data_IF_080473135258
#
_entry.id   IF_080473135258
#
_cell.length_a   1.000
_cell.length_b   1.000
_cell.length_c   1.000
_cell.angle_alpha   90.00
_cell.angle_beta   90.00
_cell.angle_gamma   90.00
#
_symmetry.space_group_name_H-M   'P 1'
#
loop_
_entity.id
_entity.type
_entity.pdbx_description
1 polymer ?
#
# COMPACT_ATOMS: atom_id res chain seq x y z
N UNK A 1 -8.96 -3.30 1.82
CA UNK A 1 -9.05 -4.40 1.31
C UNK A 1 -10.32 -4.55 -0.18
N UNK A 2 -9.48 -4.99 -1.69
CA UNK A 2 -11.07 -4.73 -2.22
C UNK A 2 -11.95 -5.65 -2.23
N UNK A 3 -13.13 -5.30 -2.05
CA UNK A 3 -14.56 -6.07 -2.35
C UNK A 3 -14.62 -7.16 -3.05
N UNK A 4 -14.90 -8.26 -2.91
CA UNK A 4 -15.10 -9.41 -3.36
C UNK A 4 -16.42 -8.98 -4.39
N UNK A 5 -17.11 -10.19 -5.08
CA UNK A 5 -17.90 -10.24 -5.89
C UNK A 5 -19.07 -11.04 -4.66
N UNK A 6 -20.12 -10.74 -4.86
CA UNK A 6 -21.54 -11.40 -3.94
C UNK A 6 -21.37 -12.47 -4.96
N UNK A 7 -21.45 -13.77 -4.42
CA UNK A 7 -22.13 -15.00 -5.05
C UNK A 7 -23.38 -14.76 -5.50
N UNK A 8 -23.06 -15.25 -7.12
CA UNK A 8 -24.58 -14.99 -7.92
C UNK A 8 -24.64 -13.87 -8.31
N UNK A 9 -24.41 -12.50 -8.19
CA UNK A 9 -23.92 -11.53 -8.75
C UNK A 9 -22.65 -10.65 -9.09
N UNK A 10 -23.21 -10.11 -9.97
CA UNK A 10 -21.95 -8.95 -10.71
C UNK A 10 -21.32 -7.78 -9.77
N UNK A 11 -20.05 -7.04 -9.80
CA UNK A 11 -19.45 -5.89 -9.04
C UNK A 11 -20.56 -5.23 -9.58
N UNK A 12 -20.99 -4.14 -8.49
CA UNK A 12 -21.40 -2.77 -9.40
C UNK A 12 -20.37 -2.01 -10.01
N UNK A 13 -20.82 -0.63 -10.63
CA UNK A 13 -19.56 -0.02 -10.94
C UNK A 13 -18.94 0.55 -10.06
N UNK A 14 -19.65 0.99 -8.58
CA UNK A 14 -19.16 1.55 -7.64
C UNK A 14 -17.88 0.68 -7.23
N UNK A 15 -18.09 -0.30 -7.08
CA UNK A 15 -17.22 -1.31 -6.28
C UNK A 15 -15.75 -1.69 -7.46
N UNK A 16 -15.97 -1.59 -8.76
CA UNK A 16 -15.24 -1.42 -9.60
C UNK A 16 -14.34 -0.75 -8.96
N UNK A 17 -14.54 0.38 -9.39
CA UNK A 17 -13.75 2.21 -9.25
C UNK A 17 -13.22 1.67 -7.92
N UNK A 18 -13.85 1.57 -6.92
CA UNK A 18 -13.60 1.36 -5.52
C UNK A 18 -12.02 0.42 -5.36
N UNK A 19 -12.54 -0.54 -6.11
CA UNK A 19 -11.40 -1.70 -5.94
C UNK A 19 -10.15 -1.20 -7.49
N UNK A 20 -9.87 -0.64 -8.39
CA UNK A 20 -9.72 0.16 -8.89
C UNK A 20 -7.70 1.00 -8.18
N UNK A 21 -9.41 1.99 -7.39
CA UNK A 21 -8.29 3.29 -6.93
C UNK A 21 -7.47 2.40 -5.78
N UNK A 22 -7.90 1.50 -5.00
CA UNK A 22 -7.54 0.62 -3.91
C UNK A 22 -6.08 0.39 -4.22
N UNK A 23 -6.52 -1.23 -5.52
CA UNK A 23 -5.23 -1.65 -6.39
C UNK A 23 -4.55 -0.82 -6.69
N UNK A 24 -4.41 0.12 -7.66
CA UNK A 24 -3.44 1.43 -8.10
C UNK A 24 -2.48 1.79 -7.42
N UNK A 25 -2.83 2.13 -5.74
CA UNK A 25 -2.27 3.00 -4.67
C UNK A 25 -1.52 1.77 -3.77
N UNK A 26 -2.18 0.45 -3.70
CA UNK A 26 -1.36 -0.58 -2.87
C UNK A 26 -0.21 -1.06 -4.08
N UNK A 27 -0.32 -1.23 -5.36
CA UNK A 27 0.35 -1.32 -6.19
C UNK A 27 2.14 -0.28 -6.54
N UNK A 28 1.54 0.95 -6.11
CA UNK A 28 2.56 1.99 -5.99
C UNK A 28 3.44 1.68 -4.11
N UNK A 29 2.84 1.21 -3.40
CA UNK A 29 3.27 1.35 -1.93
C UNK A 29 3.98 0.05 -2.15
N UNK A 30 3.72 -1.13 -2.96
CA UNK A 30 4.61 -2.06 -3.06
C UNK A 30 5.57 -2.03 -3.61
N UNK A 31 5.70 -1.40 -5.03
CA UNK A 31 7.26 -0.86 -5.35
C UNK A 31 7.62 -0.29 -4.98
N UNK A 32 7.38 0.93 -4.19
CA UNK A 32 8.02 1.80 -3.08
C UNK A 32 8.65 0.88 -2.05
N UNK A 33 8.46 -0.05 -1.58
CA UNK A 33 8.58 -0.90 -0.16
C UNK A 33 9.51 -2.05 -0.68
N UNK A 34 9.01 -2.55 -2.30
CA UNK A 34 10.38 -3.66 -2.91
C UNK A 34 11.97 -2.64 -3.03
N UNK A 35 11.56 -1.64 -3.91
CA UNK A 35 12.78 -0.13 -3.69
C UNK A 35 13.75 -0.15 -2.52
N UNK A 36 12.57 -0.17 -1.43
CA UNK A 36 13.63 0.16 -0.56
C UNK A 36 14.09 -1.29 0.48
N UNK A 37 13.69 -2.58 0.14
CA UNK A 37 14.33 -3.56 0.58
C UNK A 37 15.38 -3.65 -0.14
N UNK A 38 15.58 -3.70 -1.66
CA UNK A 38 16.63 -3.49 -2.12
C UNK A 38 17.48 -2.67 -1.74
N UNK A 39 17.04 -1.32 -1.45
CA UNK A 39 18.55 -0.46 -1.02
C UNK A 39 18.95 -0.65 0.38
N UNK A 40 18.02 -1.19 1.29
CA UNK A 40 18.71 -1.85 2.43
C UNK A 40 19.56 -2.97 2.34
N UNK A 41 19.27 -3.49 1.42
CA UNK A 41 19.93 -4.59 1.35
C UNK A 41 21.42 -4.04 0.31
N UNK A 42 21.63 -3.20 -0.20
CA UNK A 42 22.50 -2.64 -1.13
C UNK A 42 23.48 -1.47 -0.30
N UNK A 43 22.71 -0.60 0.62
CA UNK A 43 22.95 0.02 1.61
C UNK A 43 23.60 -0.09 2.53
N UNK A 44 23.12 -1.13 3.09
CA UNK A 44 23.38 -1.59 4.46
C UNK A 44 24.15 -2.90 4.37
N UNK A 45 24.36 -3.64 3.67
CA UNK A 45 24.86 -4.96 3.41
C UNK A 45 26.11 -4.42 3.13
N UNK A 46 25.98 -3.75 2.09
CA UNK A 46 27.29 -3.79 1.25
C UNK A 46 28.16 -2.48 1.17
N UNK A 47 27.47 -1.00 1.77
CA UNK A 47 28.00 0.66 1.79
C UNK A 47 28.41 0.46 3.47
N UNK A 48 27.35 -0.32 4.75
CA UNK A 48 27.59 0.46 6.23
C UNK A 48 26.57 1.28 6.28
N UNK A 49 26.14 2.55 5.39
CA UNK A 49 24.99 3.18 5.78
C UNK A 49 23.32 3.11 5.93
N UNK A 50 22.99 2.79 7.54
CA UNK A 50 22.17 2.36 7.85
C UNK A 50 20.75 3.35 8.26
N UNK A 51 21.67 4.34 8.66
CA UNK A 51 21.02 5.67 9.44
C UNK A 51 19.42 6.22 8.78
N UNK A 52 19.74 6.60 7.21
CA UNK A 52 18.73 7.25 6.85
C UNK A 52 17.70 6.28 5.73
N UNK A 53 18.45 5.09 6.07
CA UNK A 53 16.97 3.91 5.67
C UNK A 53 15.72 3.66 6.55
N UNK A 54 16.30 3.84 7.70
CA UNK A 54 15.17 3.95 9.03
C UNK A 54 14.30 4.82 8.96
N UNK A 55 14.71 6.04 8.47
CA UNK A 55 13.44 7.42 8.36
C UNK A 55 12.78 7.05 7.26
N UNK A 56 13.43 6.62 5.91
CA UNK A 56 12.49 6.46 4.62
C UNK A 56 11.10 5.30 5.40
N UNK A 57 11.71 4.31 6.05
CA UNK A 57 10.77 2.71 6.07
C UNK A 57 9.64 3.40 7.19
N UNK A 58 10.20 4.11 7.81
CA UNK A 58 8.80 4.95 9.21
C UNK A 58 7.74 5.32 8.48
N UNK A 59 8.37 6.32 7.01
CA UNK A 59 7.48 7.65 6.39
C UNK A 59 6.79 6.54 5.68
N UNK A 60 6.96 5.65 5.05
CA UNK A 60 6.34 4.48 4.30
C UNK A 60 5.25 3.81 5.25
N UNK A 61 5.62 3.54 6.37
CA UNK A 61 4.63 2.59 7.14
C UNK A 61 3.59 4.12 7.78
N UNK A 62 4.61 5.11 8.25
CA UNK A 62 3.17 6.00 8.26
C UNK A 62 2.07 6.48 7.27
N UNK A 63 2.67 6.70 5.93
CA UNK A 63 1.66 6.73 4.92
C UNK A 63 0.74 5.54 4.47
N UNK A 64 1.47 4.17 4.85
CA UNK A 64 0.24 2.90 4.36
C UNK A 64 -1.09 3.11 5.62
N UNK A 65 -0.22 3.61 6.95
CA UNK A 65 -1.33 3.15 8.18
C UNK A 65 -2.18 4.49 7.83
N UNK A 66 -2.12 5.87 7.32
CA UNK A 66 -3.01 6.73 7.01
C UNK A 66 -3.76 6.78 6.21
N UNK A 67 -3.36 5.66 4.86
CA UNK A 67 -4.31 5.00 4.00
C UNK A 67 -5.36 4.17 4.55
N UNK A 68 -4.98 3.36 5.38
CA UNK A 68 -5.65 2.23 5.76
C UNK A 68 -6.58 2.60 7.01
N UNK A 69 -6.54 3.60 7.54
CA UNK A 69 -7.75 4.32 8.29
C UNK A 69 -8.27 5.25 7.06
N UNK A 70 -8.13 5.90 6.21
CA UNK A 70 -9.25 6.49 5.47
C UNK A 70 -9.79 5.43 4.39
N UNK A 71 -9.29 4.54 3.85
CA UNK A 71 -10.09 3.47 3.60
C UNK A 71 -11.11 2.88 4.43
N UNK A 72 -10.78 2.67 5.81
CA UNK A 72 -11.13 2.55 6.90
C UNK A 72 -13.11 2.93 6.99
N UNK A 73 -12.84 4.30 6.98
CA UNK A 73 -13.75 5.17 6.87
C UNK A 73 -14.30 5.58 5.84
N UNK A 74 -14.31 5.28 4.61
CA UNK A 74 -14.96 5.05 3.62
C UNK A 74 -16.25 4.53 3.41
N UNK A 75 -17.35 5.51 2.67
CA UNK A 75 -18.72 5.40 2.85
C UNK A 75 -18.80 3.94 2.65
N UNK A 76 -18.52 3.37 1.59
CA UNK A 76 -18.58 1.94 0.96
C UNK A 76 -18.10 0.47 1.66
N UNK A 77 -17.63 1.27 2.64
CA UNK A 77 -16.59 -0.04 3.47
C UNK A 77 -17.78 -0.50 4.82
N UNK A 78 -18.80 0.58 4.68
CA UNK A 78 -19.48 0.01 5.71
C UNK A 78 -20.37 -1.39 5.31
#
# INVERSE_FOLDING_TARGET
TPRKKPHGRKLTNEDKNFNRDINSATAAIENINQRFKTYAILGGIYRGATGDFYKATKIVQVVSTLRNLNLNKHRIRK
#
